data_IF_851275158494
#
_entry.id   IF_851275158494
#
_cell.length_a   1.000
_cell.length_b   1.000
_cell.length_c   1.000
_cell.angle_alpha   90.00
_cell.angle_beta   90.00
_cell.angle_gamma   90.00
#
_symmetry.space_group_name_H-M   'P 1'
#
loop_
_entity.id
_entity.type
_entity.pdbx_description
1 polymer ?
#
# COMPACT_ATOMS: atom_id res chain seq x y z
N UNK A 1 -18.13 7.51 18.15
CA UNK A 1 -17.27 6.72 17.07
C UNK A 1 -15.92 6.91 17.83
N UNK A 2 -14.93 6.49 18.00
CA UNK A 2 -13.51 6.48 19.02
C UNK A 2 -12.28 7.01 17.84
N UNK A 3 -12.03 7.70 17.51
CA UNK A 3 -11.00 7.76 15.87
C UNK A 3 -9.85 7.28 16.70
N UNK A 4 -8.81 6.19 16.13
CA UNK A 4 -7.74 5.68 16.78
C UNK A 4 -6.87 6.62 16.08
N UNK A 5 -6.12 7.43 16.87
CA UNK A 5 -5.13 8.07 15.72
C UNK A 5 -3.86 6.81 16.46
N UNK A 6 -3.10 5.93 15.40
CA UNK A 6 -2.08 5.69 15.55
C UNK A 6 -0.90 6.32 15.25
N UNK A 7 -0.09 6.81 16.40
CA UNK A 7 1.47 7.28 15.97
C UNK A 7 2.32 6.27 15.97
N UNK A 8 3.06 6.26 14.29
CA UNK A 8 3.78 5.10 14.34
C UNK A 8 5.59 6.44 14.02
N UNK A 9 6.40 6.19 14.71
CA UNK A 9 8.00 6.50 14.75
C UNK A 9 8.39 5.42 14.28
N UNK A 10 8.86 5.57 12.99
CA UNK A 10 10.12 5.54 12.35
C UNK A 10 11.16 5.89 11.67
N UNK A 11 12.41 5.67 12.03
CA UNK A 11 13.85 6.34 11.04
C UNK A 11 13.92 7.83 11.08
N UNK A 12 13.12 8.45 11.87
CA UNK A 12 13.03 10.22 12.03
C UNK A 12 11.67 10.75 11.68
N UNK A 13 10.88 9.34 10.92
CA UNK A 13 9.17 10.09 10.21
C UNK A 13 7.90 9.73 11.63
N UNK A 14 7.78 11.07 11.89
CA UNK A 14 6.39 10.89 12.18
C UNK A 14 4.77 10.77 11.66
N UNK A 15 4.24 9.42 11.80
CA UNK A 15 3.31 8.95 10.94
C UNK A 15 2.10 9.13 11.60
N UNK A 16 1.31 10.17 11.23
CA UNK A 16 -0.32 9.43 11.89
C UNK A 16 -1.41 9.32 11.31
N UNK A 17 -1.64 8.09 11.60
CA UNK A 17 -2.72 7.35 11.03
C UNK A 17 -3.96 7.59 11.07
N UNK A 18 -5.19 7.98 10.22
CA UNK A 18 -6.18 8.29 10.47
C UNK A 18 -7.03 6.98 9.89
N UNK A 19 -7.78 6.17 10.81
CA UNK A 19 -8.39 5.10 10.71
C UNK A 19 -9.87 5.44 10.35
N UNK A 20 -10.27 5.05 9.30
CA UNK A 20 -11.47 5.56 8.37
C UNK A 20 -12.39 3.94 8.21
N UNK A 21 -13.82 4.11 8.76
CA UNK A 21 -14.69 2.90 9.04
C UNK A 21 -14.89 2.51 7.59
N UNK A 22 -14.87 1.40 7.20
CA UNK A 22 -14.82 0.39 6.08
C UNK A 22 -16.24 0.55 5.49
N UNK A 23 -16.79 0.40 6.88
CA UNK A 23 -18.56 -0.33 6.56
C UNK A 23 -20.08 0.94 6.15
N UNK A 24 -20.47 0.76 6.17
CA UNK A 24 -21.77 1.52 5.50
C UNK A 24 -21.96 3.11 6.33
N UNK A 25 -21.35 3.19 7.11
CA UNK A 25 -21.63 4.64 7.85
C UNK A 25 -20.99 5.49 7.03
N UNK A 26 -20.70 6.10 6.21
CA UNK A 26 -20.16 7.38 5.38
C UNK A 26 -20.52 8.47 6.28
N UNK A 27 -20.37 8.66 7.53
CA UNK A 27 -20.45 9.69 8.53
C UNK A 27 -19.67 11.07 7.57
N UNK A 28 -20.07 12.53 7.54
CA UNK A 28 -19.80 13.78 7.94
C UNK A 28 -17.91 13.70 8.52
N UNK A 29 -18.02 12.41 9.05
CA UNK A 29 -16.44 12.40 10.29
C UNK A 29 -15.35 11.99 8.79
N UNK A 30 -15.95 11.54 8.09
CA UNK A 30 -14.93 10.68 7.00
C UNK A 30 -14.17 11.29 6.48
N UNK A 31 -15.45 12.35 5.57
CA UNK A 31 -15.25 13.69 4.67
C UNK A 31 -14.04 14.39 5.28
N UNK A 32 -14.04 14.58 6.75
CA UNK A 32 -13.78 15.78 7.69
C UNK A 32 -11.78 15.03 8.13
N UNK A 33 -12.18 13.51 7.98
CA UNK A 33 -11.23 12.92 8.08
C UNK A 33 -9.75 13.04 7.00
N UNK A 34 -10.34 12.66 5.69
CA UNK A 34 -9.96 12.56 4.50
C UNK A 34 -9.48 14.33 4.42
N UNK A 35 -10.04 15.39 4.80
CA UNK A 35 -9.61 16.47 4.72
C UNK A 35 -8.59 17.25 5.12
N UNK A 36 -8.17 16.33 6.21
CA UNK A 36 -7.18 16.47 6.75
C UNK A 36 -5.77 15.49 6.59
N UNK A 37 -5.73 14.55 5.87
CA UNK A 37 -4.92 13.13 5.25
C UNK A 37 -4.03 14.16 4.63
N UNK A 38 -3.09 14.30 4.37
CA UNK A 38 -1.77 14.51 3.63
C UNK A 38 -1.62 13.46 2.12
N UNK A 39 -1.73 12.56 2.57
CA UNK A 39 -1.77 10.94 1.72
C UNK A 39 -2.96 10.03 2.22
N UNK A 40 -3.09 9.11 1.05
CA UNK A 40 -4.33 8.23 1.15
C UNK A 40 -3.72 6.88 1.44
N UNK A 41 -4.32 5.92 2.26
CA UNK A 41 -3.96 4.41 1.22
C UNK A 41 -5.16 3.74 1.26
N UNK A 42 -5.23 3.37 0.13
CA UNK A 42 -6.37 2.67 -0.37
C UNK A 42 -6.15 1.22 0.01
N UNK A 43 -6.96 0.33 0.48
CA UNK A 43 -6.63 -0.79 1.02
C UNK A 43 -7.93 -1.61 0.37
N UNK A 44 -7.53 -2.29 -0.76
CA UNK A 44 -8.30 -3.62 -1.14
C UNK A 44 -8.50 -5.08 -0.53
N UNK A 45 -9.26 -5.51 -0.54
CA UNK A 45 -9.09 -6.94 -0.76
C UNK A 45 -9.14 -7.69 -1.91
N UNK A 46 -7.90 -8.65 -2.07
CA UNK A 46 -7.58 -9.26 -2.96
C UNK A 46 -8.89 -10.09 -3.48
N UNK A 47 -9.47 -10.70 -2.26
CA UNK A 47 -10.61 -11.49 -3.24
C UNK A 47 -12.17 -11.16 -3.72
N UNK A 48 -12.36 -9.76 -3.06
CA UNK A 48 -13.32 -9.23 -3.74
C UNK A 48 -13.26 -7.75 -4.52
N UNK A 49 -11.41 -7.21 -4.82
CA UNK A 49 -11.30 -6.25 -5.54
C UNK A 49 -12.02 -4.78 -5.53
N UNK A 50 -12.49 -4.21 -6.09
CA UNK A 50 -12.58 -2.88 -6.06
C UNK A 50 -14.23 -2.31 -5.11
N UNK A 51 -14.70 -2.62 -3.87
CA UNK A 51 -15.67 -2.17 -3.72
C UNK A 51 -16.55 -0.90 -3.66
N UNK A 52 -17.88 -1.16 -3.39
CA UNK A 52 -18.82 0.16 -3.73
C UNK A 52 -18.07 1.66 -3.14
N UNK A 53 -17.70 1.19 -1.58
CA UNK A 53 -17.32 2.09 -0.76
C UNK A 53 -15.82 2.76 -1.36
N UNK A 54 -15.41 1.80 -1.94
CA UNK A 54 -13.83 2.20 -1.87
C UNK A 54 -14.05 3.39 -3.12
N UNK A 55 -14.59 2.90 -4.21
CA UNK A 55 -15.32 4.34 -5.26
C UNK A 55 -15.43 5.22 -4.89
N UNK A 56 -16.12 5.49 -3.88
CA UNK A 56 -17.01 6.57 -3.17
C UNK A 56 -15.41 7.60 -2.54
N UNK A 57 -14.56 6.73 -1.73
CA UNK A 57 -13.69 7.57 -1.22
C UNK A 57 -12.64 7.74 -1.98
N UNK A 58 -12.35 7.38 -2.97
CA UNK A 58 -11.99 7.24 -4.09
C UNK A 58 -11.72 8.83 -4.44
N UNK A 59 -13.34 8.94 -5.08
CA UNK A 59 -13.53 10.12 -5.59
C UNK A 59 -12.84 11.39 -4.91
N UNK A 60 -13.52 11.13 -3.44
CA UNK A 60 -13.74 12.42 -2.50
C UNK A 60 -11.75 13.04 -2.44
N UNK A 61 -10.90 11.83 -2.76
CA UNK A 61 -9.53 11.92 -2.73
C UNK A 61 -9.04 12.67 -4.05
N UNK A 62 -9.28 12.37 -4.95
CA UNK A 62 -8.75 12.67 -6.54
C UNK A 62 -9.40 14.55 -6.48
N UNK A 63 -11.01 14.68 -5.89
CA UNK A 63 -11.33 15.78 -6.10
C UNK A 63 -10.77 17.11 -5.17
N UNK A 64 -9.84 15.78 -4.13
CA UNK A 64 -9.36 16.60 -3.18
C UNK A 64 -7.70 16.97 -3.37
N UNK A 65 -7.11 16.11 -4.25
CA UNK A 65 -6.07 16.20 -5.18
C UNK A 65 -4.95 15.61 -3.69
N UNK A 66 -5.42 14.48 -3.22
CA UNK A 66 -5.00 13.60 -1.81
C UNK A 66 -3.98 12.57 -2.81
N UNK A 67 -2.96 12.56 -2.60
CA UNK A 67 -1.79 11.29 -3.11
C UNK A 67 -2.74 9.54 -2.71
N UNK A 68 -3.18 9.27 -3.75
CA UNK A 68 -3.10 7.85 -3.63
C UNK A 68 -2.26 6.69 -3.41
N UNK A 69 -1.72 5.83 -2.61
CA UNK A 69 -1.05 4.37 -2.50
C UNK A 69 -2.46 3.20 -2.47
N UNK A 70 -2.16 2.33 -3.31
CA UNK A 70 -2.97 1.31 -2.77
C UNK A 70 -2.69 -0.07 -2.54
N UNK A 71 -2.89 -0.52 -1.84
CA UNK A 71 -2.52 -1.85 -0.98
C UNK A 71 -3.47 -2.83 -0.73
N UNK A 72 -3.23 -4.18 -1.54
CA UNK A 72 -4.04 -4.98 -1.68
C UNK A 72 -3.55 -6.25 -1.00
N UNK A 73 -4.70 -6.43 0.10
CA UNK A 73 -4.13 -6.48 1.25
C UNK A 73 -5.12 -8.42 1.27
N UNK A 74 -5.07 -9.37 2.11
CA UNK A 74 -5.01 -10.35 1.60
C UNK A 74 -4.66 -11.43 0.78
N UNK A 75 -3.43 -11.67 0.76
CA UNK A 75 -3.20 -12.59 0.21
C UNK A 75 -2.39 -13.85 0.70
N UNK A 76 -3.07 -14.03 2.03
CA UNK A 76 -2.74 -15.39 2.62
C UNK A 76 -4.15 -15.93 2.60
N UNK A 77 -5.20 -15.83 1.11
CA UNK A 77 -6.45 -16.15 1.09
C UNK A 77 -6.01 -16.41 -0.16
N UNK A 78 -7.28 -17.17 -0.77
CA UNK A 78 -7.45 -17.23 -1.95
C UNK A 78 -7.72 -16.01 -2.63
N UNK A 79 -7.53 -15.23 -3.68
CA UNK A 79 -7.13 -13.79 -4.50
C UNK A 79 -7.59 -14.07 -5.67
N UNK A 80 -7.60 -13.20 -6.50
CA UNK A 80 -8.27 -12.82 -7.54
C UNK A 80 -6.91 -12.92 -8.11
N UNK A 81 -6.58 -13.07 -9.43
CA UNK A 81 -5.66 -12.83 -10.09
C UNK A 81 -4.99 -11.23 -10.51
N UNK A 82 -3.60 -11.13 -9.76
CA UNK A 82 -2.86 -9.89 -9.55
C UNK A 82 -2.95 -8.94 -10.57
N UNK A 83 -3.13 -9.22 -12.01
CA UNK A 83 -2.98 -8.31 -13.55
C UNK A 83 -4.59 -8.34 -13.94
N UNK A 84 -5.75 -9.47 -13.05
CA UNK A 84 -7.08 -8.77 -12.76
C UNK A 84 -7.25 -8.20 -11.81
N UNK A 85 -6.99 -7.53 -10.76
CA UNK A 85 -6.60 -6.58 -10.12
C UNK A 85 -6.60 -5.30 -10.20
N UNK A 86 -5.10 -5.15 -10.79
CA UNK A 86 -4.77 -3.92 -11.75
C UNK A 86 -5.79 -3.72 -12.64
N UNK A 87 -6.17 -3.96 -13.62
CA UNK A 87 -7.19 -3.84 -15.04
C UNK A 87 -8.28 -3.35 -13.82
N UNK A 88 -8.96 -4.26 -13.16
CA UNK A 88 -9.80 -3.52 -12.25
C UNK A 88 -9.72 -2.62 -11.74
N UNK A 89 -8.44 -1.82 -10.95
CA UNK A 89 -8.63 -0.78 -10.25
C UNK A 89 -8.15 0.52 -11.72
N UNK A 90 -7.73 0.36 -12.61
CA UNK A 90 -7.60 1.15 -13.84
C UNK A 90 -8.91 1.29 -14.59
N UNK A 91 -9.73 0.40 -14.39
CA UNK A 91 -11.10 0.25 -15.56
C UNK A 91 -11.92 0.97 -14.76
N UNK A 92 -12.22 0.68 -12.91
CA UNK A 92 -13.30 1.20 -12.44
C UNK A 92 -13.20 2.40 -11.98
N UNK A 93 -11.84 3.13 -11.14
CA UNK A 93 -11.25 3.82 -10.77
C UNK A 93 -11.14 5.11 -11.87
N UNK A 94 -10.35 4.71 -12.96
CA UNK A 94 -9.49 5.38 -13.88
C UNK A 94 -8.03 6.00 -13.83
N UNK A 95 -8.10 5.73 -12.97
CA UNK A 95 -6.07 6.15 -12.55
C UNK A 95 -5.29 5.01 -12.87
N UNK A 96 -4.26 4.81 -13.05
CA UNK A 96 -3.17 4.11 -13.65
C UNK A 96 -2.51 3.49 -12.96
N UNK A 97 -2.11 2.61 -12.55
CA UNK A 97 -1.38 1.23 -11.64
C UNK A 97 0.62 1.28 -12.07
N UNK A 98 0.81 1.87 -10.94
CA UNK A 98 2.13 0.66 -10.75
C UNK A 98 2.85 0.19 -9.81
N UNK A 99 2.50 -1.13 -10.08
CA UNK A 99 2.96 -2.27 -8.77
C UNK A 99 4.57 -1.97 -8.63
N UNK A 100 4.52 -1.76 -7.16
CA UNK A 100 6.16 -1.94 -6.51
C UNK A 100 6.22 -2.89 -6.13
N UNK A 101 5.93 -3.99 -5.96
CA UNK A 101 6.04 -5.11 -5.36
C UNK A 101 5.02 -6.02 -6.65
N UNK A 102 5.08 -7.68 -6.11
CA UNK A 102 4.51 -8.67 -6.84
C UNK A 102 4.63 -9.80 -6.28
N UNK A 103 3.42 -10.96 -5.88
CA UNK A 103 3.35 -11.27 -5.18
C UNK A 103 3.88 -12.65 -6.02
N UNK A 104 4.26 -13.70 -5.18
CA UNK A 104 4.75 -15.24 -5.41
C UNK A 104 3.58 -16.05 -4.54
N UNK A 105 2.62 -16.58 -5.33
CA UNK A 105 1.42 -17.11 -4.94
C UNK A 105 0.24 -16.60 -4.27
N UNK A 106 -0.47 -17.25 -3.92
CA UNK A 106 -1.61 -16.61 -3.21
C UNK A 106 -2.23 -17.42 -2.16
N UNK A 107 -2.73 -17.19 -0.96
CA UNK A 107 -3.61 -18.59 -0.04
C UNK A 107 -2.55 -19.16 0.76
N UNK A 108 -2.84 -20.18 0.44
CA UNK A 108 -2.38 -21.40 1.21
C UNK A 108 -0.06 -21.43 0.46
N UNK A 109 -0.87 -21.19 -1.11
CA UNK A 109 0.86 -20.81 -1.61
C UNK A 109 1.71 -19.63 -1.65
N UNK A 110 0.91 -18.57 -1.03
CA UNK A 110 1.68 -17.72 -0.94
C UNK A 110 3.10 -17.57 0.42
N UNK A 111 4.22 -17.50 -1.48
CA UNK A 111 5.47 -17.62 -0.86
C UNK A 111 6.24 -16.22 -0.35
N UNK A 112 5.44 -15.22 -0.85
CA UNK A 112 6.47 -14.09 -0.35
C UNK A 112 6.02 -13.23 -1.78
N UNK A 113 7.20 -12.04 -1.55
CA UNK A 113 6.80 -10.68 -2.44
C UNK A 113 8.18 -11.04 -3.25
N UNK A 114 8.03 -10.13 -4.09
CA UNK A 114 9.27 -9.47 -5.47
C UNK A 114 9.05 -7.87 -5.26
N UNK A 115 10.14 -7.27 -4.60
CA UNK A 115 10.13 -5.71 -4.48
C UNK A 115 10.87 -5.58 -6.34
N UNK A 116 10.14 -5.22 -7.10
CA UNK A 116 10.65 -4.65 -7.88
C UNK A 116 11.68 -3.30 -8.12
N UNK A 117 12.01 -2.54 -6.76
CA UNK A 117 12.68 -1.42 -6.85
C UNK A 117 14.19 -2.15 -6.58
N UNK A 118 13.79 -2.56 -5.38
CA UNK A 118 15.41 -3.50 -4.76
C UNK A 118 15.66 -4.82 -5.39
N UNK A 119 14.97 -5.57 -6.66
CA UNK A 119 14.84 -6.76 -7.41
C UNK A 119 15.84 -7.73 -6.51
N UNK A 120 14.62 -7.92 -5.25
CA UNK A 120 14.50 -9.00 -4.15
C UNK A 120 12.94 -9.38 -3.58
N UNK A 121 13.42 -10.32 -3.54
CA UNK A 121 12.41 -11.63 -2.71
C UNK A 121 11.83 -11.42 -1.56
N UNK A 122 11.39 -11.09 -0.87
CA UNK A 122 11.05 -11.50 0.36
C UNK A 122 10.22 -12.84 1.32
N UNK A 123 10.91 -13.65 1.24
CA UNK A 123 9.97 -14.67 1.78
C UNK A 123 9.34 -14.76 2.57
N UNK A 124 8.41 -15.39 2.64
CA UNK A 124 7.19 -15.47 3.96
C UNK A 124 7.79 -16.67 4.40
N UNK A 125 7.97 -16.72 5.86
CA UNK A 125 7.75 -17.65 6.78
C UNK A 125 6.84 -18.26 7.60
N UNK A 126 5.97 -18.86 7.71
CA UNK A 126 4.76 -19.31 8.38
C UNK A 126 5.52 -19.22 10.20
N UNK A 127 5.15 -18.61 11.14
CA UNK A 127 5.67 -18.62 12.43
C UNK A 127 5.45 -20.00 12.88
N UNK A 128 6.78 -21.55 13.48
CA UNK A 128 5.95 -21.95 14.03
C UNK A 128 5.67 -21.88 15.54
N UNK A 129 4.77 -22.35 15.95
CA UNK A 129 3.99 -22.41 17.58
C UNK A 129 3.82 -20.96 18.04
N UNK A 130 3.17 -19.80 17.50
CA UNK A 130 2.81 -19.32 17.95
C UNK A 130 3.38 -17.64 18.06
N UNK A 131 4.76 -17.74 17.57
CA UNK A 131 5.16 -16.80 17.58
C UNK A 131 4.94 -15.45 16.16
N UNK A 132 4.46 -14.23 16.47
CA UNK A 132 3.87 -13.54 15.91
C UNK A 132 5.13 -12.68 15.00
N UNK A 133 6.41 -13.26 15.07
CA UNK A 133 7.16 -12.64 14.47
C UNK A 133 7.34 -12.99 13.36
N UNK A 134 7.35 -13.11 12.19
CA UNK A 134 7.27 -13.28 10.73
C UNK A 134 8.82 -13.07 9.92
N UNK A 135 9.25 -14.06 10.12
CA UNK A 135 11.02 -14.11 9.55
C UNK A 135 11.14 -13.81 8.21
N UNK A 136 11.47 -12.91 7.70
CA UNK A 136 11.60 -12.25 6.48
C UNK A 136 13.17 -12.46 5.98
N UNK A 137 13.00 -13.56 5.30
CA UNK A 137 14.23 -13.72 4.23
C UNK A 137 14.07 -13.01 2.73
N UNK A 138 15.52 -11.83 2.83
CA UNK A 138 15.35 -11.29 0.95
C UNK A 138 16.32 -12.26 0.60
N UNK A 139 15.73 -12.40 -0.83
CA UNK A 139 17.14 -13.02 -1.53
C UNK A 139 16.97 -12.15 -2.93
N UNK A 140 18.09 -12.16 -3.25
CA UNK A 140 18.16 -11.45 -4.52
C UNK A 140 17.77 -12.23 -5.92
N UNK A 141 16.95 -11.86 -6.84
CA UNK A 141 16.55 -11.89 -7.46
C UNK A 141 16.96 -13.47 -8.36
N UNK A 142 18.39 -13.30 -8.81
CA UNK A 142 19.53 -13.91 -9.45
C UNK A 142 20.12 -14.85 -8.64
N UNK A 143 19.78 -15.12 -7.28
CA UNK A 143 20.84 -15.65 -6.17
C UNK A 143 19.87 -17.40 -6.24
N UNK A 144 20.53 -18.23 -7.12
CA UNK A 144 20.32 -19.77 -7.12
C UNK A 144 20.00 -20.07 -5.71
N UNK A 145 19.84 -19.63 -4.27
CA UNK A 145 19.29 -20.42 -3.43
C UNK A 145 17.41 -19.82 -3.40
N UNK A 146 17.02 -18.89 -4.63
CA UNK A 146 15.66 -18.58 -4.64
C UNK A 146 15.00 -19.96 -5.53
N UNK A 147 15.59 -20.23 -5.96
CA UNK A 147 15.20 -21.90 -6.49
C UNK A 147 14.93 -22.68 -5.41
N UNK A 148 15.70 -22.89 -4.79
CA UNK A 148 15.50 -23.90 -4.02
C UNK A 148 14.51 -23.86 -2.92
N UNK A 149 14.39 -22.37 -2.38
CA UNK A 149 12.98 -22.22 -1.66
C UNK A 149 11.80 -21.65 -1.77
N UNK A 150 11.59 -21.27 -3.39
CA UNK A 150 10.26 -21.10 -4.01
C UNK A 150 9.79 -22.16 -5.12
N UNK A 151 10.72 -22.94 -5.56
CA UNK A 151 10.55 -24.02 -6.69
C UNK A 151 10.66 -23.55 -8.10
N UNK A 152 10.82 -24.45 -9.00
CA UNK A 152 11.36 -23.84 -10.24
C UNK A 152 9.86 -23.12 -10.89
N UNK A 153 8.47 -23.96 -10.31
CA UNK A 153 7.58 -23.49 -11.39
C UNK A 153 7.06 -22.11 -11.19
N UNK A 154 7.45 -21.71 -9.83
CA UNK A 154 6.82 -20.11 -9.16
C UNK A 154 8.02 -19.11 -9.63
N UNK A 155 9.38 -19.58 -9.90
CA UNK A 155 10.38 -19.16 -10.11
C UNK A 155 10.17 -18.72 -12.02
N UNK A 156 9.39 -19.56 -12.47
CA UNK A 156 9.54 -19.50 -14.19
C UNK A 156 8.21 -18.70 -14.34
N UNK A 157 7.35 -18.73 -13.33
CA UNK A 157 6.22 -17.80 -13.00
C UNK A 157 6.65 -15.83 -13.07
N UNK A 158 7.09 -16.61 -11.78
CA UNK A 158 7.92 -14.64 -11.55
C UNK A 158 8.36 -14.31 -12.74
N UNK A 159 9.27 -14.57 -13.23
CA UNK A 159 10.38 -14.43 -14.47
C UNK A 159 9.17 -14.06 -15.73
N UNK A 160 8.20 -14.62 -15.90
CA UNK A 160 7.47 -14.48 -16.90
C UNK A 160 6.41 -12.75 -16.54
N UNK A 161 6.22 -13.02 -15.21
CA UNK A 161 5.16 -11.88 -14.77
C UNK A 161 6.45 -10.53 -14.73
N UNK A 162 7.15 -10.51 -14.19
CA UNK A 162 8.36 -9.34 -13.96
C UNK A 162 8.60 -9.21 -15.69
N UNK A 163 8.65 -9.69 -16.48
CA UNK A 163 8.66 -9.45 -18.05
C UNK A 163 7.56 -8.66 -18.46
N UNK A 164 6.36 -9.33 -18.15
CA UNK A 164 4.96 -8.59 -18.36
C UNK A 164 4.95 -7.15 -17.87
N UNK A 165 5.39 -7.06 -16.20
CA UNK A 165 5.35 -5.42 -15.93
C UNK A 165 6.23 -4.75 -16.44
N UNK A 166 7.33 -5.06 -16.88
CA UNK A 166 8.42 -4.26 -16.96
C UNK A 166 8.07 -3.87 -18.70
N UNK A 167 7.09 -4.29 -19.52
CA UNK A 167 7.06 -4.09 -20.54
C UNK A 167 5.51 -3.28 -20.76
N UNK A 168 4.61 -3.30 -19.50
CA UNK A 168 3.16 -3.60 -20.14
C UNK A 168 3.06 -2.33 -18.84
N UNK A 169 3.62 -2.19 -17.80
CA UNK A 169 3.26 -1.54 -16.58
C UNK A 169 3.68 0.10 -16.25
N UNK A 170 3.32 1.15 -15.77
CA UNK A 170 3.29 2.79 -15.94
C UNK A 170 4.92 2.83 -14.95
N UNK A 171 5.63 3.12 -15.22
CA UNK A 171 7.19 3.70 -14.70
C UNK A 171 6.32 4.73 -13.42
N UNK A 172 7.45 4.41 -12.65
CA UNK A 172 6.85 5.68 -10.89
C UNK A 172 7.41 6.69 -11.18
N UNK A 173 6.05 7.35 -11.29
CA UNK A 173 6.25 9.19 -11.49
C UNK A 173 5.52 9.83 -10.44
N UNK A 174 6.21 10.58 -9.31
CA UNK A 174 5.98 11.07 -8.40
C UNK A 174 4.80 12.37 -8.58
N UNK A 175 5.64 12.69 -9.33
CA UNK A 175 4.19 13.70 -9.90
C UNK A 175 3.11 13.46 -10.76
N UNK A 176 3.32 12.44 -11.30
CA UNK A 176 1.62 11.76 -11.56
C UNK A 176 0.94 11.44 -10.24
N UNK A 177 1.73 10.80 -9.07
CA UNK A 177 1.10 10.33 -8.14
C UNK A 177 0.85 11.35 -7.13
N UNK A 178 1.40 12.32 -7.54
CA UNK A 178 0.98 13.87 -6.58
C UNK A 178 -0.30 14.34 -7.24
N UNK A 179 -0.45 14.34 -8.48
CA UNK A 179 -1.29 14.61 -9.36
C UNK A 179 -2.76 13.78 -9.10
N UNK A 180 -2.51 12.79 -8.87
CA UNK A 180 -3.58 11.56 -8.48
C UNK A 180 -4.05 10.84 -10.20
N UNK A 181 -3.16 10.92 -10.79
CA UNK A 181 -2.85 10.01 -12.06
C UNK A 181 -2.46 8.45 -11.80
N UNK A 182 -1.83 8.58 -11.15
CA UNK A 182 -1.08 7.29 -10.86
C UNK A 182 -1.27 6.61 -9.53
N UNK A 183 -1.40 5.44 -8.93
CA UNK A 183 -1.44 4.56 -7.98
C UNK A 183 -0.03 4.00 -7.75
N UNK A 184 0.81 4.05 -6.56
CA UNK A 184 1.68 2.71 -6.16
C UNK A 184 0.83 1.72 -5.82
N UNK A 185 1.04 0.45 -6.10
CA UNK A 185 0.44 -0.44 -5.96
C UNK A 185 1.04 -1.56 -5.05
N UNK A 186 0.99 -1.91 -4.14
CA UNK A 186 1.52 -3.35 -2.92
C UNK A 186 0.64 -4.08 -3.13
N UNK A 187 1.20 -5.30 -2.81
CA UNK A 187 0.51 -6.68 -2.46
C UNK A 187 0.91 -6.78 -0.93
N UNK A 188 0.09 -7.73 0.31
CA UNK A 188 0.71 -8.08 1.16
C UNK A 188 -0.58 -8.80 1.86
N UNK A 189 -0.32 -9.36 3.42
CA UNK A 189 -1.14 -9.45 4.08
C UNK A 189 -0.93 -8.99 5.58
N UNK A 190 -2.37 -7.63 5.51
CA UNK A 190 -1.92 -7.30 7.20
C UNK A 190 -2.30 -8.10 8.61
N UNK A 191 -3.00 -9.53 8.30
CA UNK A 191 -3.15 -9.93 9.42
C UNK A 191 -1.89 -10.84 9.54
N UNK A 192 -0.82 -11.36 8.59
CA UNK A 192 0.59 -11.96 8.98
C UNK A 192 1.48 -11.21 9.02
N UNK A 193 1.00 -9.61 8.75
CA UNK A 193 2.17 -8.61 8.45
C UNK A 193 2.97 -8.70 7.52
N UNK A 194 3.03 -9.21 6.29
CA UNK A 194 3.69 -9.54 5.24
C UNK A 194 3.59 -8.35 4.21
N UNK A 195 4.66 -7.97 4.07
CA UNK A 195 4.83 -6.48 3.16
C UNK A 195 4.30 -5.79 3.56
N UNK A 196 3.91 -5.57 4.72
CA UNK A 196 3.49 -3.95 5.32
C UNK A 196 4.82 -3.23 5.81
N UNK A 197 6.01 -3.96 5.68
CA UNK A 197 6.92 -3.55 6.39
C UNK A 197 8.11 -2.59 5.20
N UNK A 198 7.87 -3.72 4.27
CA UNK A 198 8.33 -3.18 2.95
C UNK A 198 7.10 -1.61 2.15
N UNK A 199 5.71 -2.07 2.20
CA UNK A 199 5.16 -0.78 1.77
C UNK A 199 5.48 0.38 2.47
N UNK A 200 5.49 0.26 3.93
CA UNK A 200 6.07 1.26 4.77
C UNK A 200 7.51 2.30 4.94
N UNK A 201 8.03 1.07 4.34
CA UNK A 201 9.36 2.15 3.82
C UNK A 201 9.59 2.68 2.44
N UNK A 202 9.01 2.39 1.43
CA UNK A 202 8.39 2.59 -0.05
C UNK A 202 7.39 3.98 0.18
N UNK A 203 6.74 4.29 1.42
CA UNK A 203 5.58 4.85 1.33
C UNK A 203 6.33 6.11 1.83
N UNK A 204 7.44 5.99 2.77
CA UNK A 204 7.97 7.00 3.39
C UNK A 204 8.93 7.71 2.27
N UNK A 205 9.09 7.02 1.16
CA UNK A 205 10.16 7.68 -0.04
C UNK A 205 9.21 8.09 -0.59
N UNK A 206 8.15 7.91 -1.12
CA UNK A 206 7.55 7.98 -2.30
C UNK A 206 6.06 9.33 -1.70
N UNK A 207 5.88 9.61 -0.39
CA UNK A 207 5.01 10.42 0.43
C UNK A 207 5.60 11.73 0.65
N UNK A 208 4.84 12.92 0.66
CA UNK A 208 5.35 14.32 0.67
C UNK A 208 5.33 14.67 2.12
N UNK A 209 6.28 15.65 2.61
CA UNK A 209 5.34 16.24 3.71
C UNK A 209 4.51 16.63 3.74
N UNK A 210 3.61 16.95 5.08
CA UNK A 210 2.21 17.94 4.82
C UNK A 210 2.70 19.51 4.28
N UNK A 211 2.00 19.70 3.13
CA UNK A 211 1.83 20.71 2.16
C UNK A 211 1.22 22.08 2.72
N UNK A 212 1.04 23.19 3.04
CA UNK A 212 0.78 24.39 3.63
C UNK A 212 -1.33 24.47 3.18
N UNK A 213 -2.02 24.56 3.97
CA UNK A 213 -3.52 24.23 3.64
C UNK A 213 -3.91 26.05 3.56
N UNK A 214 -4.63 25.87 2.68
CA UNK A 214 -5.51 27.87 2.22
C UNK A 214 -6.13 27.58 3.69
N UNK A 215 -6.20 28.23 4.72
CA UNK A 215 -8.23 28.76 5.35
C UNK A 215 -8.57 29.34 4.62
N UNK A 216 -9.97 29.72 4.95
CA UNK A 216 -10.76 30.83 5.02
C UNK A 216 -10.71 31.98 5.67
N UNK A 217 -9.62 31.54 6.39
CA UNK A 217 -9.08 33.35 7.44
C UNK A 217 -8.00 33.12 6.88
N UNK A 218 -7.63 34.62 6.29
CA UNK A 218 -5.86 34.82 5.62
C UNK A 218 -5.35 34.46 6.11
N UNK A 219 -4.75 33.15 7.01
CA UNK A 219 -3.59 32.67 7.44
C UNK A 219 -3.13 31.62 7.35
N UNK A 220 -2.11 31.89 6.12
CA UNK A 220 -1.16 30.38 5.88
C UNK A 220 -0.74 30.05 6.86
N UNK A 221 -0.85 28.61 7.62
CA UNK A 221 -0.30 27.83 8.35
C UNK A 221 0.45 26.57 7.39
N UNK A 222 1.88 27.29 7.36
CA UNK A 222 3.41 26.25 7.16
C UNK A 222 3.34 25.15 7.89
N UNK A 223 3.06 25.28 9.13
CA UNK A 223 3.25 24.02 10.00
C UNK A 223 2.25 24.08 10.83
N UNK A 224 1.20 23.11 11.18
CA UNK A 224 0.82 21.98 12.47
C UNK A 224 1.69 21.68 13.33
N UNK A 225 2.15 21.79 14.15
CA UNK A 225 2.73 21.67 15.50
C UNK A 225 1.71 21.06 16.21
N UNK A 226 1.47 20.23 16.35
CA UNK A 226 0.70 19.17 17.34
C UNK A 226 1.66 19.44 18.72
N UNK A 227 0.88 20.25 19.69
CA UNK A 227 2.00 20.40 20.96
C UNK A 227 2.40 18.61 21.57
N UNK A 228 3.20 19.23 21.57
CA UNK A 228 4.14 17.58 21.81
C UNK A 228 3.98 18.23 23.76
N UNK A 229 2.95 17.22 24.07
CA UNK A 229 2.59 16.94 25.59
C UNK A 229 4.12 16.24 26.16
N UNK A 230 5.08 17.12 26.56
CA UNK A 230 6.27 16.43 26.94
C UNK A 230 5.90 16.62 28.81
N UNK A 231 5.38 15.16 28.77
CA UNK A 231 5.10 15.01 30.21
C UNK A 231 6.50 13.69 30.70
N UNK A 232 7.26 14.13 31.22
CA UNK A 232 7.92 13.41 31.59
C UNK A 232 7.56 12.10 33.11
#
# INVERSE_FOLDING_TARGET
>A
VRRQRQMCIRDRYCINILDTPGHEDFSEDTYRTLMAADSAVMVIDASKGVEKQTIKLFKVCVMRHIPIFTFINKMDREANDPFELLDEIENVLGISTCPINWPIGCGKEFKGVYDRKQREVSLFKAAMNGQKEVATKNIALDAPELKAEIGDAYLEKLDEDVELLDGASAEFDLAKVQAGDLTPVFFGSALTNFGVETFLQHFLDMTTSPLPRNSSEAVSYTHLTLPTNSRA
#
